data_IF_343571386528
#
_entry.id   IF_343571386528
#
_cell.length_a   1.000
_cell.length_b   1.000
_cell.length_c   1.000
_cell.angle_alpha   90.00
_cell.angle_beta   90.00
_cell.angle_gamma   90.00
#
_symmetry.space_group_name_H-M   'P 1'
#
loop_
_entity.id
_entity.type
_entity.pdbx_description
1 polymer ?
#
# COMPACT_ATOMS: atom_id res chain seq x y z
N UNK A 1 80.77 -48.49 23.86
CA UNK A 1 79.09 -48.35 23.59
C UNK A 1 79.10 -47.80 22.75
N UNK A 2 78.37 -48.20 21.09
CA UNK A 2 77.95 -47.29 20.66
C UNK A 2 76.37 -46.70 20.48
N UNK A 3 75.88 -46.24 20.45
CA UNK A 3 74.45 -45.47 20.61
C UNK A 3 74.16 -45.43 19.09
N UNK A 4 73.08 -46.22 18.16
CA UNK A 4 72.61 -46.20 17.45
C UNK A 4 71.46 -45.60 17.19
N UNK A 5 71.59 -44.62 16.58
CA UNK A 5 70.38 -43.29 16.57
C UNK A 5 69.42 -43.64 15.42
N UNK A 6 68.40 -44.06 15.15
CA UNK A 6 67.54 -44.41 14.11
C UNK A 6 66.59 -42.98 13.95
N UNK A 7 66.80 -42.89 12.83
CA UNK A 7 65.90 -41.75 12.15
C UNK A 7 64.97 -42.22 11.35
N UNK A 8 63.88 -42.17 12.00
CA UNK A 8 62.42 -42.68 11.58
C UNK A 8 61.72 -41.59 9.94
N UNK A 9 61.87 -41.55 8.66
CA UNK A 9 61.48 -40.56 7.86
C UNK A 9 60.10 -40.92 7.95
N UNK A 10 59.21 -40.02 8.28
CA UNK A 10 57.52 -40.25 8.35
C UNK A 10 57.94 -38.97 7.09
N UNK A 11 57.53 -39.84 5.69
CA UNK A 11 56.96 -39.17 4.43
C UNK A 11 55.64 -39.01 4.77
N UNK A 12 55.22 -38.23 5.05
CA UNK A 12 53.86 -37.84 5.20
C UNK A 12 53.36 -37.13 3.58
N UNK A 13 52.80 -37.93 3.01
CA UNK A 13 52.11 -38.08 1.79
C UNK A 13 50.99 -37.15 2.03
N UNK A 14 51.34 -35.80 1.32
CA UNK A 14 50.29 -35.01 0.94
C UNK A 14 49.36 -35.17 -0.88
N UNK A 15 48.52 -36.18 -0.28
CA UNK A 15 47.73 -36.70 -1.59
C UNK A 15 46.60 -35.30 -1.38
N UNK A 16 47.45 -34.31 -2.81
CA UNK A 16 46.64 -33.07 -3.40
C UNK A 16 45.43 -33.82 -4.11
N UNK A 17 44.42 -34.03 -3.46
CA UNK A 17 43.42 -33.98 -3.60
C UNK A 17 42.50 -32.79 -4.55
N UNK A 18 43.01 -33.28 -5.73
CA UNK A 18 42.40 -31.97 -6.70
C UNK A 18 40.89 -32.38 -6.67
N UNK A 19 40.33 -32.04 -5.77
CA UNK A 19 38.92 -31.58 -6.06
C UNK A 19 38.76 -30.93 -7.59
N UNK A 20 38.10 -31.80 -8.38
CA UNK A 20 38.28 -31.06 -9.65
C UNK A 20 36.69 -30.22 -9.46
N UNK A 21 37.51 -28.67 -9.26
CA UNK A 21 36.52 -27.65 -9.68
C UNK A 21 35.58 -27.93 -11.03
N UNK A 22 34.43 -28.21 -10.39
CA UNK A 22 33.56 -27.90 -11.77
C UNK A 22 33.66 -26.59 -12.00
N UNK A 23 34.18 -26.67 -12.86
CA UNK A 23 33.66 -24.81 -14.17
C UNK A 23 32.71 -24.34 -13.16
N UNK A 24 32.71 -23.73 -12.20
CA UNK A 24 31.36 -22.72 -12.46
C UNK A 24 30.47 -22.56 -13.57
N UNK A 25 29.67 -22.18 -13.99
CA UNK A 25 28.43 -21.97 -15.06
C UNK A 25 28.97 -20.25 -15.58
N UNK A 26 29.29 -19.48 -16.41
CA UNK A 26 29.05 -18.45 -16.42
C UNK A 26 27.57 -17.80 -16.04
N UNK A 27 26.86 -18.53 -16.41
CA UNK A 27 25.23 -18.20 -16.33
C UNK A 27 24.52 -19.38 -16.14
N UNK A 28 23.15 -19.05 -15.61
CA UNK A 28 22.11 -20.10 -15.19
C UNK A 28 20.60 -19.22 -15.75
N UNK A 29 19.81 -20.25 -15.50
CA UNK A 29 18.51 -19.81 -15.46
C UNK A 29 17.84 -19.79 -14.61
N UNK A 30 17.19 -18.63 -13.94
CA UNK A 30 16.34 -17.99 -12.87
C UNK A 30 15.04 -18.30 -13.05
N UNK A 31 14.05 -19.18 -12.55
CA UNK A 31 12.95 -18.88 -12.41
C UNK A 31 11.96 -18.65 -11.25
N UNK A 32 11.30 -17.78 -11.25
CA UNK A 32 10.60 -16.78 -10.28
C UNK A 32 8.86 -16.92 -9.97
N UNK A 33 8.46 -17.68 -9.32
CA UNK A 33 7.56 -18.12 -8.91
C UNK A 33 6.29 -17.86 -7.35
N UNK A 34 5.25 -18.05 -7.57
CA UNK A 34 4.48 -17.63 -5.94
C UNK A 34 3.86 -19.35 -5.95
N UNK A 35 3.56 -20.21 -5.18
CA UNK A 35 2.74 -21.39 -4.66
C UNK A 35 1.24 -20.77 -4.48
N UNK A 36 0.96 -21.58 -4.66
CA UNK A 36 -0.76 -21.72 -4.14
C UNK A 36 -0.83 -22.11 -2.45
N UNK A 37 0.57 -22.65 -2.09
CA UNK A 37 -0.01 -23.04 -0.46
C UNK A 37 -0.06 -21.51 0.24
N UNK A 38 -0.57 -22.24 1.41
CA UNK A 38 -1.17 -20.59 2.49
C UNK A 38 -1.91 -19.99 2.33
N UNK A 39 -2.78 -20.15 1.13
CA UNK A 39 -3.80 -19.22 0.10
C UNK A 39 -3.42 -18.17 -0.96
N UNK A 40 -1.83 -18.59 -1.17
CA UNK A 40 -0.95 -17.72 -1.63
C UNK A 40 0.01 -16.27 -1.04
N UNK A 41 -0.11 -16.42 0.45
CA UNK A 41 0.76 -15.76 1.34
C UNK A 41 2.09 -16.42 1.64
N UNK A 42 2.67 -17.24 0.56
CA UNK A 42 3.91 -17.65 0.90
C UNK A 42 5.04 -16.68 0.15
N UNK A 43 4.53 -15.58 -0.58
CA UNK A 43 5.31 -14.79 -1.58
C UNK A 43 6.20 -15.28 -2.57
N UNK A 44 7.09 -14.41 -2.60
CA UNK A 44 7.90 -14.70 -4.34
C UNK A 44 9.24 -16.15 -3.96
N UNK A 45 9.71 -17.12 -4.31
CA UNK A 45 10.42 -18.10 -4.88
C UNK A 45 11.00 -17.87 -5.46
N UNK A 46 12.10 -18.79 -5.64
CA UNK A 46 13.06 -18.75 -6.48
C UNK A 46 13.61 -20.24 -7.01
N UNK A 47 13.83 -21.21 -8.15
CA UNK A 47 14.67 -21.75 -8.58
C UNK A 47 15.48 -21.91 -9.60
N UNK A 48 16.65 -22.79 -9.53
CA UNK A 48 17.62 -22.23 -10.91
C UNK A 48 17.62 -23.46 -11.59
N UNK A 49 18.56 -23.67 -12.45
CA UNK A 49 19.07 -24.58 -13.54
C UNK A 49 20.06 -23.99 -14.34
N UNK A 50 21.11 -24.90 -14.81
CA UNK A 50 21.88 -24.52 -16.27
C UNK A 50 21.47 -25.08 -17.60
N UNK A 51 20.43 -26.11 -17.73
CA UNK A 51 20.36 -26.80 -18.58
C UNK A 51 18.24 -26.40 -19.07
N UNK A 52 17.78 -26.02 -18.14
CA UNK A 52 15.95 -25.61 -18.11
C UNK A 52 15.23 -27.13 -18.12
N UNK A 53 16.06 -28.10 -17.74
CA UNK A 53 15.67 -29.41 -17.45
C UNK A 53 15.54 -30.06 -16.16
N UNK A 54 16.73 -29.75 -15.19
CA UNK A 54 16.70 -30.17 -13.65
C UNK A 54 16.92 -28.72 -13.18
N UNK A 55 15.48 -28.83 -12.56
CA UNK A 55 15.60 -27.74 -11.49
C UNK A 55 15.75 -27.58 -9.95
N UNK A 56 16.35 -26.80 -9.32
CA UNK A 56 17.20 -26.69 -8.48
C UNK A 56 16.14 -25.48 -7.43
N UNK A 57 15.08 -25.71 -6.42
CA UNK A 57 14.94 -24.90 -5.64
C UNK A 57 16.00 -24.37 -5.10
N UNK A 58 15.77 -22.79 -4.15
CA UNK A 58 16.64 -21.66 -3.60
C UNK A 58 15.99 -21.78 -2.63
N UNK A 59 16.36 -22.81 -1.62
CA UNK A 59 15.44 -22.67 0.35
C UNK A 59 13.82 -22.55 -0.48
N UNK A 60 13.60 -23.69 -0.02
CA UNK A 60 11.83 -24.48 -0.32
C UNK A 60 11.06 -23.58 0.68
N UNK A 61 11.59 -23.05 1.33
CA UNK A 61 10.94 -22.62 3.22
C UNK A 61 11.32 -21.18 2.62
N UNK A 62 12.35 -20.54 2.05
CA UNK A 62 12.30 -18.90 1.79
C UNK A 62 11.48 -18.24 0.71
N UNK A 63 10.80 -17.27 1.34
CA UNK A 63 10.44 -16.13 0.98
C UNK A 63 11.31 -15.36 0.92
N UNK A 64 11.46 -14.85 -0.82
CA UNK A 64 12.36 -13.35 -1.08
C UNK A 64 11.57 -12.02 -1.42
N UNK A 65 10.33 -12.53 -1.20
CA UNK A 65 9.46 -10.99 -1.31
C UNK A 65 8.05 -11.33 -0.59
N UNK A 66 7.64 -10.66 0.07
CA UNK A 66 6.18 -11.00 0.83
C UNK A 66 5.21 -9.63 0.21
N UNK A 67 4.55 -10.32 0.12
CA UNK A 67 3.05 -8.63 -0.02
C UNK A 67 2.87 -8.52 1.14
N UNK A 68 3.09 -6.97 1.04
CA UNK A 68 2.42 -6.23 2.30
C UNK A 68 1.03 -5.63 1.89
N UNK A 69 0.27 -5.62 1.03
CA UNK A 69 -0.69 -5.53 0.60
C UNK A 69 -2.32 -6.03 1.72
N UNK A 70 -2.73 -5.25 2.19
CA UNK A 70 -3.38 -5.02 3.53
C UNK A 70 -3.40 -5.98 4.61
N UNK A 71 -4.33 -6.19 5.53
CA UNK A 71 -4.26 -6.91 6.91
C UNK A 71 -5.39 -7.56 6.79
N UNK A 72 -5.26 -8.92 7.57
CA UNK A 72 -6.53 -9.74 7.73
C UNK A 72 -6.49 -10.88 6.71
N UNK A 73 -7.34 -11.67 6.89
CA UNK A 73 -7.90 -12.92 6.07
C UNK A 73 -7.66 -12.82 5.06
N UNK A 74 -7.92 -12.01 4.21
CA UNK A 74 -7.51 -11.93 2.63
C UNK A 74 -6.28 -11.06 1.76
N UNK A 75 -5.15 -11.01 3.23
CA UNK A 75 -4.38 -9.86 2.85
C UNK A 75 -3.01 -10.35 2.72
N UNK A 76 -2.07 -9.87 2.39
CA UNK A 76 -0.62 -10.28 2.09
C UNK A 76 -0.34 -11.77 1.20
N UNK A 77 -1.39 -11.43 0.14
CA UNK A 77 -1.43 -12.64 -1.00
C UNK A 77 -0.49 -11.86 -2.05
N UNK A 78 0.34 -13.15 -2.75
CA UNK A 78 1.26 -12.81 -3.96
C UNK A 78 0.51 -13.69 -4.91
N UNK A 79 0.12 -13.66 -6.35
CA UNK A 79 -0.61 -14.42 -6.96
C UNK A 79 0.26 -13.47 -8.31
N UNK A 80 0.48 -15.05 -9.11
CA UNK A 80 1.12 -14.92 -10.35
C UNK A 80 1.61 -13.93 -10.31
N UNK A 81 3.35 -13.87 -10.06
CA UNK A 81 4.21 -12.78 -10.21
C UNK A 81 4.44 -13.23 -11.47
N UNK A 82 5.16 -11.56 -11.97
CA UNK A 82 5.90 -11.38 -12.71
C UNK A 82 6.96 -10.49 -13.21
N UNK A 83 8.31 -10.96 -13.45
CA UNK A 83 9.66 -10.78 -12.90
C UNK A 83 9.64 -10.03 -14.13
N UNK A 84 10.66 -9.13 -13.92
CA UNK A 84 11.95 -8.21 -15.37
C UNK A 84 12.74 -7.60 -15.18
N UNK A 85 13.66 -7.53 -15.82
CA UNK A 85 15.36 -6.74 -15.94
C UNK A 85 14.04 -5.63 -16.44
N UNK A 86 14.41 -4.85 -15.79
CA UNK A 86 14.29 -3.07 -16.50
C UNK A 86 15.71 -2.67 -17.20
N UNK A 87 15.42 -1.71 -18.05
CA UNK A 87 15.96 -1.05 -18.85
C UNK A 87 17.30 -0.01 -17.79
N UNK A 88 16.70 0.28 -16.86
CA UNK A 88 16.98 1.11 -15.71
C UNK A 88 18.18 -0.25 -15.16
N UNK A 89 18.18 -1.17 -15.24
CA UNK A 89 19.41 -2.17 -14.52
C UNK A 89 18.14 -3.04 -13.37
N UNK A 90 17.28 -2.19 -12.77
CA UNK A 90 16.44 -2.61 -11.70
C UNK A 90 15.26 -4.30 -11.85
N UNK A 91 15.65 -5.31 -10.96
CA UNK A 91 14.21 -5.76 -11.53
C UNK A 91 12.86 -5.21 -10.62
N UNK A 92 12.05 -5.28 -11.66
CA UNK A 92 10.42 -4.91 -11.74
C UNK A 92 9.98 -6.31 -11.13
N UNK A 93 9.06 -6.78 -10.08
CA UNK A 93 7.99 -7.49 -9.78
C UNK A 93 6.73 -7.31 -9.90
N UNK A 94 5.96 -7.82 -10.56
CA UNK A 94 4.50 -7.56 -10.15
C UNK A 94 3.78 -8.39 -10.06
N UNK A 95 2.59 -8.40 -9.01
CA UNK A 95 2.00 -9.73 -9.11
C UNK A 95 0.26 -8.90 -8.46
N UNK A 96 -0.56 -10.01 -8.66
CA UNK A 96 -2.02 -9.97 -8.26
C UNK A 96 -2.05 -9.77 -6.64
N UNK A 97 -2.92 -9.10 -6.02
CA UNK A 97 -3.04 -8.98 -4.41
C UNK A 97 -4.04 -10.05 -4.07
N UNK A 98 -4.82 -10.04 -4.81
CA UNK A 98 -6.71 -10.53 -4.94
C UNK A 98 -7.16 -10.76 -6.07
N UNK A 99 -7.67 -11.79 -5.99
CA UNK A 99 -8.65 -12.44 -7.30
C UNK A 99 -9.53 -11.41 -7.57
N UNK A 100 -10.17 -10.58 -6.75
CA UNK A 100 -11.32 -9.91 -7.19
C UNK A 100 -11.22 -8.60 -7.19
N UNK A 101 -9.75 -7.70 -6.71
CA UNK A 101 -9.59 -6.65 -6.58
C UNK A 101 -8.58 -5.88 -7.67
N UNK A 102 -9.21 -4.45 -8.26
CA UNK A 102 -8.69 -4.12 -8.98
C UNK A 102 -7.41 -3.12 -9.07
N UNK A 103 -6.60 -3.77 -8.34
CA UNK A 103 -4.99 -3.49 -7.09
C UNK A 103 -4.27 -4.93 -8.07
N UNK A 104 -2.72 -4.01 -8.32
CA UNK A 104 -1.71 -5.14 -8.73
C UNK A 104 -0.73 -4.24 -7.72
N UNK A 105 0.20 -5.08 -7.38
CA UNK A 105 1.35 -4.67 -7.13
C UNK A 105 2.62 -4.67 -7.41
N UNK A 106 3.69 -3.96 -7.33
CA UNK A 106 4.84 -3.38 -7.85
C UNK A 106 6.00 -3.02 -6.76
N UNK A 107 6.73 -3.89 -7.36
CA UNK A 107 7.97 -3.74 -6.11
C UNK A 107 9.38 -3.79 -7.28
N UNK A 108 10.56 -3.00 -6.64
CA UNK A 108 12.17 -3.13 -7.38
C UNK A 108 12.83 -4.39 -6.56
N UNK A 109 13.88 -4.57 -7.00
CA UNK A 109 15.49 -4.99 -6.40
C UNK A 109 16.50 -4.85 -7.52
N UNK A 110 17.77 -4.58 -6.84
CA UNK A 110 18.88 -4.47 -7.60
C UNK A 110 19.48 -6.63 -7.51
N UNK A 111 19.22 -7.12 -6.96
CA UNK A 111 20.33 -8.10 -6.60
C UNK A 111 18.34 -9.30 -6.13
N UNK A 112 17.31 -9.39 -6.30
CA UNK A 112 17.04 -10.09 -6.53
C UNK A 112 16.56 -10.56 -4.75
N UNK A 113 17.52 -10.33 -3.77
CA UNK A 113 17.52 -10.69 -2.15
C UNK A 113 16.74 -9.49 -1.37
N UNK A 114 17.12 -8.21 -2.11
CA UNK A 114 16.37 -6.97 -0.91
C UNK A 114 15.83 -6.20 -1.96
N UNK A 115 14.69 -5.90 -1.25
CA UNK A 115 13.16 -5.14 -1.80
C UNK A 115 12.97 -3.90 -1.61
N UNK A 116 13.13 -3.10 -2.23
CA UNK A 116 12.37 -2.15 -2.28
C UNK A 116 10.65 -1.56 -1.69
N UNK A 117 10.58 -0.63 -1.28
CA UNK A 117 9.33 -0.10 -0.82
C UNK A 117 8.01 -0.55 -1.98
N UNK A 118 6.69 -1.55 -1.42
CA UNK A 118 6.01 -1.70 -2.73
C UNK A 118 5.08 -0.95 -2.54
N UNK A 119 4.95 -0.67 -4.01
CA UNK A 119 3.34 0.20 -4.99
C UNK A 119 2.44 -0.24 -4.83
N UNK A 120 0.45 0.12 -4.66
CA UNK A 120 -0.10 -0.63 -4.89
C UNK A 120 -1.01 0.09 -5.86
N UNK A 121 -0.58 0.39 -7.36
CA UNK A 121 -1.30 0.60 -8.67
C UNK A 121 -2.87 0.02 -8.72
N UNK A 122 -3.72 1.08 -8.59
CA UNK A 122 -5.46 0.75 -8.82
C UNK A 122 -5.54 0.71 -10.77
N UNK A 123 -6.22 -0.12 -11.14
CA UNK A 123 -6.66 -0.54 -12.39
C UNK A 123 -7.76 0.37 -12.58
N UNK A 124 -8.78 1.39 -11.97
CA UNK A 124 -9.10 2.28 -12.42
C UNK A 124 -10.92 1.29 -12.47
N UNK A 125 -11.40 1.49 -13.27
CA UNK A 125 -13.06 0.57 -13.57
C UNK A 125 -12.65 -0.58 -14.75
N UNK A 126 -11.64 -1.06 -14.62
CA UNK A 126 -11.39 -2.55 -15.40
C UNK A 126 -12.02 -3.33 -15.18
N UNK A 127 -12.12 -3.95 -13.40
CA UNK A 127 -12.57 -4.86 -12.52
C UNK A 127 -11.20 -4.98 -12.29
N UNK A 128 -11.35 -6.28 -11.47
CA UNK A 128 -10.42 -7.06 -11.04
C UNK A 128 -8.88 -7.21 -11.81
N UNK A 129 -7.73 -7.59 -11.09
CA UNK A 129 -6.41 -7.16 -12.10
C UNK A 129 -6.10 -9.00 -11.47
N UNK A 130 -5.74 -9.51 -12.74
CA UNK A 130 -5.66 -10.94 -12.60
C UNK A 130 -4.25 -11.10 -13.89
N UNK A 131 -3.29 -11.95 -13.12
CA UNK A 131 -1.62 -12.41 -14.02
C UNK A 131 -1.38 -11.04 -14.72
N UNK A 132 -1.15 -9.87 -13.74
CA UNK A 132 -0.68 -8.67 -14.31
C UNK A 132 0.77 -9.04 -14.94
N UNK A 133 1.05 -8.54 -16.21
CA UNK A 133 2.57 -8.91 -16.70
C UNK A 133 2.73 -7.43 -17.26
N UNK A 134 4.48 -6.98 -17.00
CA UNK A 134 5.12 -6.15 -18.23
C UNK A 134 6.40 -6.13 -18.92
N UNK A 135 6.07 -5.79 -19.93
CA UNK A 135 6.93 -5.39 -21.22
C UNK A 135 7.51 -4.02 -21.62
N UNK A 136 8.84 -3.76 -21.75
CA UNK A 136 9.71 -2.73 -22.08
C UNK A 136 9.14 -2.69 -23.46
N UNK A 137 8.66 -1.29 -24.08
CA UNK A 137 9.18 -1.15 -25.02
C UNK A 137 9.92 -0.10 -26.25
N UNK A 138 10.93 -0.75 -26.73
CA UNK A 138 12.31 -0.13 -26.73
C UNK A 138 11.55 1.50 -27.95
N UNK A 139 10.87 1.19 -28.67
CA UNK A 139 10.02 2.23 -29.69
C UNK A 139 9.49 3.78 -28.43
N UNK A 140 8.86 3.44 -27.20
CA UNK A 140 8.30 3.94 -26.59
C UNK A 140 8.85 4.53 -25.46
N UNK A 141 9.99 3.58 -25.47
CA UNK A 141 10.71 4.30 -24.45
C UNK A 141 9.88 3.96 -22.68
N UNK A 142 8.93 2.81 -22.82
CA UNK A 142 8.26 2.76 -21.75
C UNK A 142 7.64 1.25 -21.55
N UNK A 143 7.05 1.36 -20.00
CA UNK A 143 6.66 0.03 -19.75
C UNK A 143 4.93 -0.42 -20.21
N UNK A 144 4.88 -1.44 -20.49
CA UNK A 144 3.64 -1.98 -20.67
C UNK A 144 2.94 -2.79 -19.98
N UNK A 145 1.99 -2.37 -19.13
CA UNK A 145 1.73 -3.76 -18.02
C UNK A 145 0.41 -4.01 -18.64
N UNK A 146 0.33 -5.44 -18.48
CA UNK A 146 -1.16 -5.93 -18.98
C UNK A 146 -1.63 -6.62 -18.44
N UNK A 147 -3.14 -7.01 -17.87
CA UNK A 147 -4.09 -7.82 -16.83
C UNK A 147 -4.72 -8.17 -17.88
N UNK A 148 -5.60 -9.54 -17.06
CA UNK A 148 -6.45 -10.74 -16.99
C UNK A 148 -7.92 -9.82 -16.29
N UNK A 149 -8.58 -8.70 -16.23
CA UNK A 149 -9.92 -8.64 -15.98
C UNK A 149 -11.44 -9.72 -16.08
N UNK A 150 -12.34 -10.07 -15.26
CA UNK A 150 -12.58 -11.11 -14.98
C UNK A 150 -14.07 -10.08 -15.00
N UNK A 151 -15.26 -10.09 -16.01
CA UNK A 151 -15.99 -8.88 -16.54
C UNK A 151 -17.55 -10.58 -16.75
N UNK A 152 -17.85 -10.25 -15.44
CA UNK A 152 -19.19 -11.29 -15.40
C UNK A 152 -18.61 -13.00 -15.72
N UNK A 153 -19.14 -14.14 -16.88
CA UNK A 153 -18.47 -15.10 -17.54
C UNK A 153 -16.95 -15.01 -18.59
N UNK A 154 -17.00 -13.82 -18.78
CA UNK A 154 -16.11 -12.93 -20.01
C UNK A 154 -14.67 -12.98 -19.08
N UNK A 155 -13.33 -12.89 -20.07
CA UNK A 155 -12.52 -12.68 -19.53
C UNK A 155 -12.05 -11.27 -20.73
N UNK A 156 -11.51 -10.04 -20.08
CA UNK A 156 -10.65 -9.25 -21.12
C UNK A 156 -9.58 -8.94 -20.49
N UNK A 157 -8.76 -8.47 -21.64
CA UNK A 157 -7.33 -8.02 -21.20
C UNK A 157 -7.39 -6.77 -21.19
N UNK A 158 -6.72 -5.88 -20.14
CA UNK A 158 -5.98 -4.77 -20.57
C UNK A 158 -5.01 -4.08 -20.53
N UNK A 159 -4.51 -3.12 -20.53
CA UNK A 159 -3.32 -2.36 -20.42
C UNK A 159 -3.34 -1.13 -20.18
N UNK A 160 -2.05 -0.56 -19.71
CA UNK A 160 -1.55 0.63 -19.36
C UNK A 160 -0.58 0.76 -19.39
N UNK A 161 0.46 1.95 -19.77
CA UNK A 161 1.60 2.51 -19.91
C UNK A 161 2.42 3.11 -18.97
N UNK A 162 4.12 3.00 -18.28
CA UNK A 162 4.23 3.77 -17.14
C UNK A 162 5.76 3.76 -18.22
N UNK A 163 6.65 4.88 -17.67
CA UNK A 163 8.24 5.32 -17.55
C UNK A 163 8.64 5.10 -16.24
N UNK A 164 8.17 5.06 -15.67
CA UNK A 164 8.82 5.03 -14.01
C UNK A 164 7.99 4.47 -12.63
N UNK A 165 6.97 3.73 -13.44
CA UNK A 165 6.31 2.91 -12.30
C UNK A 165 5.49 3.78 -11.25
N UNK A 166 5.69 4.87 -11.04
CA UNK A 166 4.49 5.88 -10.64
C UNK A 166 3.48 6.39 -10.94
N UNK A 167 3.50 6.82 -12.71
CA UNK A 167 2.31 7.64 -12.96
C UNK A 167 2.21 6.11 -14.34
N UNK A 168 0.75 6.32 -14.22
CA UNK A 168 0.14 5.49 -15.29
C UNK A 168 -0.44 5.69 -16.31
N UNK A 169 -0.56 5.41 -17.40
CA UNK A 169 -1.41 6.09 -18.58
C UNK A 169 -3.23 5.66 -17.93
N UNK A 170 -4.33 5.98 -18.56
CA UNK A 170 -5.51 5.41 -18.84
C UNK A 170 -5.98 4.29 -19.45
N UNK A 171 -6.18 3.16 -18.21
CA UNK A 171 -6.14 1.74 -18.81
C UNK A 171 -6.57 1.52 -19.90
N UNK A 172 -6.62 0.61 -20.97
CA UNK A 172 -7.32 0.45 -22.37
C UNK A 172 -7.45 -1.19 -22.52
N UNK A 173 -8.73 -1.42 -23.44
CA UNK A 173 -9.36 -2.42 -23.20
C UNK A 173 -8.15 -2.98 -24.71
N UNK A 174 -7.61 -3.96 -24.76
CA UNK A 174 -6.76 -4.86 -25.39
C UNK A 174 -7.06 -6.25 -26.13
N UNK A 175 -6.77 -6.43 -27.49
CA UNK A 175 -7.18 -7.46 -27.88
C UNK A 175 -6.42 -8.85 -27.99
N UNK A 176 -5.22 -8.27 -27.40
CA UNK A 176 -3.93 -9.22 -27.19
C UNK A 176 -4.25 -10.04 -26.14
N UNK A 177 -3.73 -11.17 -25.82
CA UNK A 177 -3.46 -11.77 -24.58
C UNK A 177 -2.44 -11.45 -24.16
N UNK A 178 -2.44 -11.63 -22.60
CA UNK A 178 -1.48 -11.12 -21.33
C UNK A 178 -0.29 -12.47 -21.84
N UNK A 179 0.60 -12.15 -21.44
CA UNK A 179 2.12 -13.44 -22.12
C UNK A 179 2.32 -14.19 -21.20
N UNK A 180 2.03 -15.46 -21.55
CA UNK A 180 1.61 -16.81 -20.88
C UNK A 180 3.62 -16.62 -19.85
N UNK A 181 3.20 -16.89 -18.58
CA UNK A 181 3.77 -17.61 -18.07
C UNK A 181 4.49 -18.98 -18.08
N UNK A 182 5.68 -19.53 -17.96
CA UNK A 182 6.47 -20.67 -18.32
C UNK A 182 5.87 -21.70 -17.11
N UNK A 183 5.91 -22.91 -17.54
CA UNK A 183 5.43 -24.21 -16.65
C UNK A 183 6.67 -24.68 -16.00
N UNK A 184 7.32 -24.77 -14.94
CA UNK A 184 8.35 -25.96 -14.65
C UNK A 184 8.08 -26.76 -13.06
N UNK A 185 8.68 -27.46 -13.56
CA UNK A 185 8.75 -28.68 -12.31
C UNK A 185 9.62 -28.29 -11.71
N UNK A 186 9.13 -27.69 -10.13
CA UNK A 186 10.22 -28.26 -8.65
C UNK A 186 9.78 -29.21 -7.75
N UNK A 187 10.56 -29.94 -7.39
CA UNK A 187 10.44 -30.99 -6.82
C UNK A 187 9.04 -31.72 -6.76
N UNK A 188 8.87 -32.32 -8.25
CA UNK A 188 7.42 -32.78 -8.16
C UNK A 188 6.24 -32.46 -8.62
N UNK A 189 6.42 -30.92 -8.66
CA UNK A 189 5.13 -29.23 -8.16
C UNK A 189 5.53 -28.83 -9.67
N UNK A 190 4.50 -28.99 -10.02
CA UNK A 190 4.55 -27.99 -11.39
C UNK A 190 3.93 -26.25 -11.25
N UNK A 191 4.85 -25.62 -11.10
CA UNK A 191 5.02 -24.00 -10.67
C UNK A 191 4.74 -23.33 -12.00
N UNK A 192 4.16 -21.77 -12.22
CA UNK A 192 3.82 -20.85 -13.10
C UNK A 192 4.68 -20.08 -12.72
N UNK A 193 4.98 -19.64 -13.17
CA UNK A 193 6.36 -18.65 -13.33
C UNK A 193 7.17 -17.63 -14.46
N UNK A 194 8.03 -16.71 -14.33
CA UNK A 194 9.21 -16.13 -14.86
C UNK A 194 10.27 -16.56 -15.08
N UNK A 195 11.13 -17.21 -16.54
CA UNK A 195 12.30 -17.32 -16.59
C UNK A 195 13.11 -16.32 -17.00
N UNK A 196 13.97 -15.99 -16.10
CA UNK A 196 15.31 -15.04 -16.55
C UNK A 196 16.75 -15.91 -16.67
N UNK A 197 17.32 -15.96 -17.64
CA UNK A 197 18.93 -16.02 -17.69
C UNK A 197 19.99 -15.13 -17.46
N UNK A 198 20.41 -15.53 -16.13
CA UNK A 198 21.02 -14.33 -15.23
C UNK A 198 22.60 -14.92 -15.38
N UNK A 199 23.73 -14.30 -14.83
CA UNK A 199 25.20 -14.36 -13.75
C UNK A 199 25.15 -15.60 -12.95
N UNK A 200 26.30 -16.24 -12.94
CA UNK A 200 25.86 -17.46 -12.23
C UNK A 200 26.16 -16.47 -10.63
N UNK A 201 26.46 -15.35 -10.62
CA UNK A 201 26.97 -15.32 -9.52
C UNK A 201 25.90 -14.55 -8.71
N UNK A 202 24.86 -14.21 -9.65
CA UNK A 202 23.67 -13.61 -9.30
C UNK A 202 22.59 -14.77 -8.30
N UNK A 203 22.53 -16.23 -9.22
CA UNK A 203 22.26 -17.58 -8.21
C UNK A 203 23.02 -17.60 -7.18
N UNK A 204 24.33 -17.76 -7.28
CA UNK A 204 25.21 -17.88 -6.12
C UNK A 204 25.13 -17.44 -4.64
N UNK A 205 24.39 -15.91 -5.11
CA UNK A 205 24.12 -14.79 -4.08
C UNK A 205 22.51 -15.26 -3.28
N UNK A 206 21.48 -15.15 -4.30
CA UNK A 206 20.29 -16.29 -3.76
C UNK A 206 20.57 -17.20 -3.08
N UNK A 207 21.59 -18.13 -3.97
CA UNK A 207 21.62 -19.38 -2.25
C UNK A 207 22.37 -19.23 -1.31
N UNK A 208 23.21 -18.00 -1.20
CA UNK A 208 23.90 -17.96 0.01
C UNK A 208 23.15 -17.11 1.04
N UNK A 209 22.11 -16.35 0.28
CA UNK A 209 21.60 -15.70 1.43
C UNK A 209 20.44 -16.74 1.94
N UNK A 210 19.96 -17.72 1.20
CA UNK A 210 18.65 -19.05 1.53
C UNK A 210 20.15 -19.37 2.99
N UNK A 211 21.51 -19.77 2.55
CA UNK A 211 22.32 -20.43 3.78
C UNK A 211 22.33 -19.73 4.87
N UNK A 212 22.76 -18.19 5.24
CA UNK A 212 22.91 -17.29 5.78
C UNK A 212 21.29 -17.22 6.44
N UNK A 213 20.31 -17.12 6.17
CA UNK A 213 19.09 -17.23 6.47
C UNK A 213 19.45 -18.22 7.48
N UNK A 214 18.97 -19.40 6.90
CA UNK A 214 19.08 -20.78 7.58
C UNK A 214 20.25 -20.73 8.88
N UNK A 215 21.56 -20.31 9.14
CA UNK A 215 22.12 -20.35 9.65
C UNK A 215 21.54 -19.43 10.88
N UNK A 216 21.44 -17.90 10.44
CA UNK A 216 21.20 -16.71 11.63
C UNK A 216 19.51 -18.09 12.59
N UNK A 217 18.85 -18.81 11.60
CA UNK A 217 17.54 -19.25 12.28
C UNK A 217 18.01 -20.09 13.57
N UNK A 218 18.83 -21.31 12.97
CA UNK A 218 19.45 -22.30 13.55
C UNK A 218 20.47 -21.29 14.96
N UNK A 219 21.13 -20.53 14.81
CA UNK A 219 21.94 -20.14 16.18
C UNK A 219 21.07 -18.96 16.63
N UNK A 220 20.05 -18.54 16.63
CA UNK A 220 19.17 -18.35 16.90
C UNK A 220 18.07 -19.41 17.56
N UNK A 221 17.79 -20.49 17.62
CA UNK A 221 17.36 -21.67 18.08
C UNK A 221 18.25 -21.85 18.96
N UNK A 222 19.30 -22.17 18.73
CA UNK A 222 20.68 -22.63 19.72
C UNK A 222 20.73 -21.95 20.91
N UNK A 223 20.75 -20.70 20.93
CA UNK A 223 21.08 -19.81 21.98
C UNK A 223 19.58 -19.86 22.92
N UNK A 224 18.41 -20.19 22.39
CA UNK A 224 17.58 -20.16 23.32
C UNK A 224 17.41 -21.66 24.43
N UNK A 225 17.57 -22.82 23.53
CA UNK A 225 17.90 -23.88 24.05
C UNK A 225 18.95 -24.31 25.06
N UNK A 226 20.47 -23.75 24.69
CA UNK A 226 21.39 -23.92 25.61
C UNK A 226 21.00 -22.81 26.81
N UNK A 227 20.43 -21.78 26.66
CA UNK A 227 20.33 -20.97 27.97
C UNK A 227 18.69 -20.27 27.81
N UNK A 228 17.63 -20.85 28.12
CA UNK A 228 16.25 -20.76 28.29
C UNK A 228 15.59 -19.53 29.20
N UNK A 229 16.55 -19.54 30.09
CA UNK A 229 16.56 -18.42 30.84
C UNK A 229 17.31 -17.29 30.50
N UNK A 230 17.65 -17.14 29.41
CA UNK A 230 17.94 -15.99 29.18
C UNK A 230 17.74 -14.67 28.94
N UNK A 231 16.31 -14.65 29.66
CA UNK A 231 15.66 -13.80 29.87
C UNK A 231 14.86 -13.62 31.09
N UNK A 232 15.45 -14.69 31.96
CA UNK A 232 14.48 -14.96 33.63
C UNK A 232 15.52 -14.21 34.33
N UNK A 233 17.08 -13.81 34.28
CA UNK A 233 17.61 -12.97 34.71
C UNK A 233 17.48 -11.82 35.19
N UNK A 234 17.46 -10.89 35.98
CA UNK A 234 17.00 -9.64 36.58
C UNK A 234 18.51 -9.38 36.30
N UNK A 235 19.25 -8.70 35.14
CA UNK A 235 20.11 -7.48 34.57
C UNK A 235 19.69 -5.98 35.55
N UNK A 236 20.63 -6.27 36.71
CA UNK A 236 20.85 -5.03 36.90
C UNK A 236 21.93 -3.77 36.15
N UNK A 237 21.51 -2.75 35.65
CA UNK A 237 21.93 -1.65 34.96
C UNK A 237 22.29 -0.62 36.19
N UNK A 238 23.28 -0.60 36.49
CA UNK A 238 23.94 0.85 36.98
C UNK A 238 23.97 2.09 35.74
N UNK A 239 22.78 3.14 35.84
CA UNK A 239 23.04 4.27 35.13
C UNK A 239 23.44 5.53 35.65
N UNK A 240 24.38 5.85 35.44
CA UNK A 240 25.24 7.10 36.09
C UNK A 240 24.82 8.63 35.00
N UNK A 241 24.08 9.31 35.34
CA UNK A 241 23.78 10.32 34.34
C UNK A 241 25.38 11.36 34.30
N UNK A 242 25.80 11.70 33.43
CA UNK A 242 26.59 12.97 33.31
C UNK A 242 26.11 13.96 32.35
N UNK A 243 25.50 15.11 33.01
CA UNK A 243 24.94 16.15 33.19
C UNK A 243 25.56 17.12 32.03
N UNK A 244 27.00 16.96 32.25
CA UNK A 244 27.74 18.01 31.64
C UNK A 244 27.92 17.25 30.52
N UNK A 245 27.91 15.88 30.13
CA UNK A 245 27.59 15.62 28.35
C UNK A 245 26.68 15.95 27.68
N UNK A 246 25.55 16.19 28.05
CA UNK A 246 24.28 16.08 27.57
C UNK A 246 24.00 17.05 26.79
N UNK A 247 23.33 16.99 25.66
CA UNK A 247 22.97 17.45 24.49
C UNK A 247 21.48 17.68 23.93
N UNK A 248 21.22 19.08 23.99
CA UNK A 248 19.69 19.41 23.71
C UNK A 248 18.91 18.66 22.54
N UNK A 249 18.52 17.65 23.07
CA UNK A 249 17.41 17.19 22.44
C UNK A 249 16.51 18.34 21.58
N UNK A 250 16.17 18.11 20.14
CA UNK A 250 15.04 18.59 19.46
C UNK A 250 13.69 18.75 20.05
N UNK A 251 13.33 19.56 19.89
CA UNK A 251 11.72 19.70 20.22
C UNK A 251 10.75 19.07 19.72
N UNK A 252 11.04 18.75 18.18
CA UNK A 252 10.95 18.21 17.23
C UNK A 252 11.17 16.05 17.60
N UNK A 253 12.16 15.66 18.05
CA UNK A 253 12.29 14.37 18.33
C UNK A 253 10.80 13.39 18.94
N UNK A 254 10.40 14.13 19.83
CA UNK A 254 9.40 13.34 20.56
C UNK A 254 8.10 14.08 20.39
N UNK A 255 7.06 13.24 19.49
CA UNK A 255 6.21 13.41 19.07
C UNK A 255 5.06 12.16 19.66
N UNK A 256 4.09 12.42 19.45
CA UNK A 256 2.81 11.77 19.74
C UNK A 256 2.27 10.68 18.71
N UNK A 257 2.04 9.63 19.20
CA UNK A 257 1.65 8.51 17.77
C UNK A 257 0.37 8.91 18.37
N UNK A 258 -0.43 9.22 16.87
CA UNK A 258 -2.04 9.15 16.60
C UNK A 258 -2.71 8.67 15.08
N UNK A 259 -3.18 7.94 15.54
CA UNK A 259 -4.09 7.08 14.44
C UNK A 259 -5.68 7.99 14.43
N UNK A 260 -6.23 8.11 13.20
CA UNK A 260 -7.62 8.99 12.88
C UNK A 260 -8.66 7.43 13.44
N UNK A 261 -8.95 7.03 14.21
CA UNK A 261 -9.71 6.47 15.20
C UNK A 261 -10.87 6.69 15.78
N UNK A 262 -12.27 6.06 15.09
CA UNK A 262 -13.53 6.82 16.04
C UNK A 262 -13.68 8.56 15.53
N UNK A 263 -13.27 9.10 14.91
CA UNK A 263 -13.77 10.08 13.86
C UNK A 263 -12.48 11.29 15.43
N UNK A 264 -11.29 10.70 15.96
CA UNK A 264 -9.99 11.16 16.60
C UNK A 264 -9.27 12.35 15.73
N UNK A 265 -8.71 12.62 14.61
CA UNK A 265 -8.88 13.98 13.89
C UNK A 265 -9.89 14.33 13.46
N UNK A 266 -10.63 14.34 12.67
CA UNK A 266 -11.90 15.08 12.27
C UNK A 266 -12.68 14.64 13.02
N UNK A 267 -14.05 15.81 13.58
CA UNK A 267 -14.83 15.75 14.99
C UNK A 267 -13.73 15.87 15.82
N UNK A 268 -12.85 15.48 16.26
CA UNK A 268 -12.01 15.26 17.57
C UNK A 268 -10.96 16.11 17.79
N UNK A 269 -9.45 16.31 17.32
CA UNK A 269 -8.29 16.47 17.84
C UNK A 269 -8.83 18.18 16.88
N UNK A 270 -8.95 18.05 15.56
CA UNK A 270 -9.42 18.45 15.00
C UNK A 270 -11.04 19.61 15.50
N UNK A 271 -11.12 20.28 15.62
CA UNK A 271 -12.26 20.76 16.47
C UNK A 271 -13.13 21.29 15.41
N UNK A 272 -13.33 20.42 14.08
CA UNK A 272 -14.14 20.58 13.13
C UNK A 272 -15.92 19.96 13.50
N UNK A 273 -16.98 20.20 13.46
CA UNK A 273 -18.42 19.56 13.57
C UNK A 273 -18.81 18.97 12.49
N UNK A 274 -18.54 19.66 11.57
CA UNK A 274 -19.20 19.20 9.99
C UNK A 274 -18.52 17.79 9.32
N UNK A 275 -19.17 16.86 9.15
CA UNK A 275 -18.75 15.58 8.84
C UNK A 275 -18.60 16.04 7.18
N UNK A 276 -17.63 15.39 6.46
CA UNK A 276 -17.82 15.81 4.79
C UNK A 276 -17.66 16.99 4.44
N UNK A 277 -17.27 17.76 5.38
CA UNK A 277 -17.34 19.69 4.51
C UNK A 277 -16.83 19.64 3.63
N UNK A 278 -15.96 19.16 2.75
CA UNK A 278 -15.31 19.77 1.37
C UNK A 278 -15.87 18.29 0.51
N UNK A 279 -17.16 17.61 0.41
CA UNK A 279 -17.76 17.13 -0.35
C UNK A 279 -16.86 15.84 -1.29
N UNK A 280 -15.47 15.29 -0.23
CA UNK A 280 -14.67 14.87 -0.86
C UNK A 280 -14.96 13.30 -0.48
N UNK A 281 -15.69 13.05 0.26
CA UNK A 281 -16.09 11.63 0.33
C UNK A 281 -16.13 10.49 -0.89
N UNK A 282 -16.09 9.74 -0.58
CA UNK A 282 -16.02 8.62 -2.15
C UNK A 282 -16.03 7.21 -1.64
N UNK A 283 -16.50 6.35 -2.47
CA UNK A 283 -16.51 4.86 -2.34
C UNK A 283 -15.10 4.47 -2.43
N UNK A 284 -14.16 5.19 -2.87
CA UNK A 284 -13.04 4.68 -2.92
C UNK A 284 -12.20 4.58 -1.27
N UNK A 285 -12.66 5.49 -0.40
CA UNK A 285 -12.06 5.56 0.67
C UNK A 285 -12.30 4.64 1.61
N UNK A 286 -12.56 3.17 1.36
CA UNK A 286 -12.71 2.03 2.01
C UNK A 286 -11.83 1.72 2.86
N UNK A 287 -12.02 2.02 4.39
CA UNK A 287 -11.55 1.25 5.47
C UNK A 287 -12.72 0.70 5.88
N UNK A 288 -13.73 1.02 5.97
CA UNK A 288 -14.81 -0.20 6.56
C UNK A 288 -16.52 0.50 6.23
N UNK A 289 -16.50 1.42 5.62
CA UNK A 289 -17.49 2.27 5.44
C UNK A 289 -17.97 2.17 3.66
N UNK A 290 -18.70 1.11 3.56
CA UNK A 290 -19.45 0.62 2.19
C UNK A 290 -20.08 1.66 1.30
N UNK A 291 -20.73 2.42 1.76
CA UNK A 291 -21.52 3.39 1.37
C UNK A 291 -21.69 4.74 1.51
N UNK A 292 -20.14 5.23 1.76
CA UNK A 292 -19.46 6.76 1.03
C UNK A 292 -20.03 7.52 -0.13
N UNK A 293 -20.50 8.18 0.22
CA UNK A 293 -20.60 9.39 -1.05
C UNK A 293 -20.13 10.34 -1.03
N UNK A 294 -19.92 11.54 -1.85
CA UNK A 294 -19.56 12.42 -1.90
C UNK A 294 -21.12 13.89 -1.10
N UNK A 295 -21.87 12.94 -0.73
CA UNK A 295 -22.96 13.49 -0.16
C UNK A 295 -23.33 13.07 1.68
N UNK A 296 -22.53 12.30 1.68
CA UNK A 296 -22.43 11.37 2.90
C UNK A 296 -22.59 12.35 4.12
N UNK A 297 -23.39 12.52 5.09
CA UNK A 297 -23.72 13.13 6.16
C UNK A 297 -24.59 14.59 5.82
N UNK A 298 -24.89 14.68 4.82
CA UNK A 298 -25.48 15.74 4.02
C UNK A 298 -27.02 15.20 3.72
N UNK A 299 -27.88 15.73 4.23
CA UNK A 299 -29.53 15.83 3.68
C UNK A 299 -29.81 17.18 3.22
N UNK A 300 -31.38 17.08 2.98
CA UNK A 300 -32.10 18.01 2.67
C UNK A 300 -33.03 18.10 4.01
N UNK A 301 -33.77 19.07 4.39
CA UNK A 301 -35.20 19.50 5.01
C UNK A 301 -36.36 19.33 4.56
N UNK A 302 -36.38 18.77 3.40
CA UNK A 302 -37.36 18.15 2.72
C UNK A 302 -37.31 18.72 1.23
N UNK A 303 -38.73 18.54 0.43
CA UNK A 303 -38.79 18.84 -0.88
C UNK A 303 -38.52 19.90 -1.53
N UNK A 304 -38.59 21.23 -0.55
CA UNK A 304 -38.07 22.68 -1.19
C UNK A 304 -36.87 22.74 -1.65
N UNK A 305 -36.33 21.62 -1.86
CA UNK A 305 -34.48 21.93 -2.12
C UNK A 305 -34.44 20.80 -2.85
N UNK A 306 -33.14 20.80 -4.04
CA UNK A 306 -32.72 19.84 -3.95
C UNK A 306 -30.98 20.08 -4.24
N UNK A 307 -29.85 19.00 -4.09
CA UNK A 307 -28.20 19.46 -4.43
C UNK A 307 -27.81 18.47 -5.12
N UNK A 308 -27.18 18.45 -5.77
CA UNK A 308 -25.82 17.92 -6.13
C UNK A 308 -24.73 18.35 -5.95
N UNK A 309 -23.95 17.34 -6.65
CA UNK A 309 -22.17 17.54 -6.13
C UNK A 309 -21.68 17.73 -7.74
N UNK A 310 -20.91 19.14 -8.02
CA UNK A 310 -20.08 19.79 -9.42
C UNK A 310 -18.81 19.26 -9.15
N UNK A 311 -18.19 19.88 -9.79
CA UNK A 311 -16.79 20.01 -9.96
C UNK A 311 -16.55 21.06 -11.03
N UNK A 312 -17.50 21.72 -12.11
CA UNK A 312 -16.88 22.45 -12.68
C UNK A 312 -16.76 23.97 -11.87
N UNK A 313 -15.79 24.64 -12.34
CA UNK A 313 -15.36 26.08 -11.71
C UNK A 313 -15.51 25.58 -10.17
N UNK A 314 -14.13 24.94 -9.44
CA UNK A 314 -14.26 24.84 -7.85
C UNK A 314 -14.04 26.05 -7.43
N UNK A 315 -13.88 25.82 -5.85
CA UNK A 315 -13.46 27.01 -5.03
C UNK A 315 -11.69 26.99 -5.55
N UNK A 316 -11.31 25.32 -5.18
CA UNK A 316 -9.76 25.49 -5.43
C UNK A 316 -9.51 24.11 -6.36
N UNK A 317 -8.39 23.86 -7.19
CA UNK A 317 -8.16 22.61 -7.80
C UNK A 317 -7.65 21.46 -6.68
N UNK A 318 -7.20 21.74 -5.66
CA UNK A 318 -7.79 20.41 -4.85
C UNK A 318 -8.27 20.10 -3.79
N UNK A 319 -9.43 21.13 -3.98
CA UNK A 319 -11.09 20.41 -3.42
C UNK A 319 -12.13 21.05 -4.32
N UNK A 320 -12.11 19.73 -5.59
CA UNK A 320 -12.70 19.78 -6.49
C UNK A 320 -14.30 19.88 -6.21
N UNK A 321 -15.12 19.51 -5.52
CA UNK A 321 -16.26 19.26 -5.21
C UNK A 321 -16.80 20.01 -4.39
N UNK A 322 -17.84 20.47 -4.66
CA UNK A 322 -18.88 21.22 -4.04
C UNK A 322 -20.18 21.22 -3.96
N UNK A 323 -21.39 21.82 -3.62
CA UNK A 323 -22.86 21.20 -3.23
C UNK A 323 -23.11 22.26 -3.98
N UNK A 324 -24.06 21.89 -4.94
CA UNK A 324 -25.10 22.71 -5.90
C UNK A 324 -26.62 22.82 -5.61
N UNK A 325 -26.89 23.92 -5.19
CA UNK A 325 -28.34 23.90 -4.10
C UNK A 325 -29.66 24.47 -5.64
N UNK A 326 -30.43 23.74 -5.61
CA UNK A 326 -31.50 24.47 -6.28
C UNK A 326 -32.77 24.80 -5.60
N UNK A 327 -32.76 25.57 -5.06
CA UNK A 327 -33.95 25.97 -3.75
C UNK A 327 -35.33 26.66 -4.78
N UNK A 328 -35.77 25.68 -4.68
CA UNK A 328 -37.49 26.20 -5.20
C UNK A 328 -38.39 26.68 -4.03
N UNK A 329 -38.37 26.88 -2.72
CA UNK A 329 -38.74 27.28 -2.00
C UNK A 329 -38.00 27.81 -0.63
N UNK A 330 -38.14 29.40 0.22
CA UNK A 330 -37.65 29.62 0.88
C UNK A 330 -37.58 28.99 2.48
N UNK A 331 -36.60 28.79 2.62
CA UNK A 331 -36.77 28.01 4.36
C UNK A 331 -36.20 26.67 4.41
N UNK A 332 -35.65 26.03 3.36
CA UNK A 332 -35.22 25.11 3.08
C UNK A 332 -33.55 24.95 3.29
N UNK A 333 -32.74 24.01 3.44
CA UNK A 333 -31.82 23.89 3.48
C UNK A 333 -30.58 22.38 3.50
N UNK A 334 -29.21 22.34 3.79
CA UNK A 334 -28.68 21.31 4.39
C UNK A 334 -28.38 21.07 5.30
N UNK A 335 -28.59 19.71 5.65
CA UNK A 335 -28.33 19.33 6.78
C UNK A 335 -27.28 18.89 7.29
N UNK A 336 -26.67 18.70 8.13
CA UNK A 336 -25.43 18.00 8.52
C UNK A 336 -25.59 17.14 9.30
N UNK A 337 -25.27 15.58 9.75
CA UNK A 337 -26.00 15.07 11.03
C UNK A 337 -24.43 15.11 11.93
N UNK A 338 -22.52 15.80 11.55
CA UNK A 338 -21.70 16.15 11.83
C UNK A 338 -21.25 14.36 12.35
N UNK A 339 -20.30 14.52 13.44
CA UNK A 339 -19.47 13.05 13.51
C UNK A 339 -20.91 11.78 14.63
N UNK A 340 -21.74 11.40 14.36
CA UNK A 340 -22.56 11.09 15.40
C UNK A 340 -23.49 12.15 16.19
N UNK A 341 -23.64 13.24 15.31
CA UNK A 341 -24.60 14.28 16.33
C UNK A 341 -23.22 15.30 16.28
N UNK A 342 -23.26 16.33 16.60
CA UNK A 342 -22.80 17.53 16.92
C UNK A 342 -22.97 17.86 18.14
N UNK A 343 -22.15 17.71 19.03
CA UNK A 343 -21.94 17.80 20.79
C UNK A 343 -22.54 20.02 20.91
N UNK A 344 -23.51 20.14 21.07
CA UNK A 344 -23.97 21.65 21.78
C UNK A 344 -24.33 21.72 22.99
N UNK A 345 -23.78 22.75 23.24
CA UNK A 345 -23.58 23.17 24.39
C UNK A 345 -24.88 24.36 24.84
N UNK A 346 -25.74 24.53 25.54
CA UNK A 346 -26.23 25.89 25.86
C UNK A 346 -25.76 27.02 26.82
N UNK A 347 -25.86 28.11 25.59
CA UNK A 347 -25.51 29.20 26.04
C UNK A 347 -24.02 29.37 25.83
N UNK A 348 -23.03 28.46 24.98
CA UNK A 348 -22.11 28.77 24.03
C UNK A 348 -21.89 29.07 22.68
N UNK A 349 -21.11 29.29 22.12
CA UNK A 349 -20.61 30.06 20.42
C UNK A 349 -20.73 29.39 19.82
N UNK A 350 -21.14 28.76 18.71
CA UNK A 350 -20.20 28.00 17.22
C UNK A 350 -19.97 28.87 16.16
N UNK A 351 -18.46 28.89 15.71
CA UNK A 351 -18.32 29.43 14.66
C UNK A 351 -18.61 28.91 13.44
N UNK A 352 -19.38 29.61 12.65
CA UNK A 352 -19.64 29.00 11.25
C UNK A 352 -19.49 29.85 10.02
N UNK A 353 -18.11 28.82 9.09
CA UNK A 353 -17.99 29.31 7.75
C UNK A 353 -18.22 28.52 6.82
N UNK A 354 -18.44 29.08 5.66
CA UNK A 354 -19.01 28.19 4.58
C UNK A 354 -18.34 29.20 3.14
N UNK A 355 -17.55 28.32 2.12
CA UNK A 355 -17.39 29.34 0.90
C UNK A 355 -18.72 29.24 0.00
N UNK A 356 -19.42 30.09 -0.56
CA UNK A 356 -20.47 30.24 -1.08
C UNK A 356 -20.35 30.74 -2.50
N UNK A 357 -20.90 31.28 -3.29
CA UNK A 357 -21.70 31.73 -4.72
C UNK A 357 -23.18 31.57 -4.76
N UNK A 358 -23.88 32.48 -5.48
CA UNK A 358 -25.06 32.59 -6.72
C UNK A 358 -24.33 32.44 -7.56
N UNK A 359 -25.24 31.28 -8.70
CA UNK A 359 -25.58 31.33 -9.93
C UNK A 359 -26.31 32.28 -10.54
N UNK A 360 -27.29 32.80 -9.88
CA UNK A 360 -28.69 33.59 -9.87
C UNK A 360 -28.17 35.14 -9.89
N UNK A 361 -29.19 35.98 -10.19
CA UNK A 361 -29.61 37.29 -9.69
C UNK A 361 -30.24 37.75 -8.51
N UNK A 362 -30.68 36.46 -7.81
CA UNK A 362 -30.71 37.01 -6.66
C UNK A 362 -29.92 36.52 -5.57
N UNK A 363 -29.69 37.56 -4.47
CA UNK A 363 -28.27 37.99 -3.60
C UNK A 363 -28.94 37.59 -2.00
N UNK A 364 -29.20 36.33 -2.06
CA UNK A 364 -29.65 35.96 -0.59
C UNK A 364 -28.38 36.52 0.69
N UNK A 365 -28.92 35.44 1.92
CA UNK A 365 -28.05 35.54 3.02
C UNK A 365 -28.17 33.98 3.48
N UNK A 366 -27.76 33.22 3.83
CA UNK A 366 -27.51 31.75 4.28
C UNK A 366 -27.67 31.80 5.57
N UNK A 367 -28.84 31.16 6.55
CA UNK A 367 -29.56 31.50 7.64
C UNK A 367 -29.18 29.88 8.05
N UNK A 368 -27.86 30.10 9.34
CA UNK A 368 -27.28 29.20 9.72
C UNK A 368 -27.54 28.76 11.43
N UNK A 369 -28.43 27.39 11.38
CA UNK A 369 -29.15 26.90 12.29
C UNK A 369 -28.77 25.60 13.13
N UNK A 370 -29.02 25.47 14.45
CA UNK A 370 -28.95 24.59 15.14
C UNK A 370 -29.81 24.03 15.75
N UNK A 371 -29.95 22.44 15.55
CA UNK A 371 -31.16 21.96 15.36
C UNK A 371 -30.70 20.69 16.69
N UNK A 372 -32.11 20.56 17.45
CA UNK A 372 -31.86 19.13 18.69
C UNK A 372 -32.36 18.41 17.81
N UNK A 373 -32.14 17.19 18.36
CA UNK A 373 -32.88 15.59 17.98
C UNK A 373 -33.77 15.45 17.55
N UNK A 374 -35.44 16.49 17.69
CA UNK A 374 -36.38 16.51 17.40
C UNK A 374 -36.53 17.76 16.14
N UNK A 375 -35.48 18.17 15.68
CA UNK A 375 -35.28 19.37 14.61
C UNK A 375 -36.26 20.39 14.99
N UNK A 376 -36.01 20.82 16.38
CA UNK A 376 -36.38 22.19 16.98
C UNK A 376 -34.60 23.09 17.00
N UNK A 377 -35.16 24.46 16.67
CA UNK A 377 -33.84 25.26 16.38
C UNK A 377 -33.52 25.80 17.51
N UNK A 378 -32.19 25.30 18.10
CA UNK A 378 -31.57 25.73 19.11
C UNK A 378 -30.56 26.76 19.34
N UNK A 379 -30.73 27.31 17.92
CA UNK A 379 -29.44 28.49 17.71
C UNK A 379 -29.64 29.16 16.00
N UNK A 380 -29.79 30.10 15.68
CA UNK A 380 -29.53 30.61 14.71
C UNK A 380 -29.11 32.31 14.78
N UNK A 381 -28.44 31.71 13.38
CA UNK A 381 -27.62 33.47 12.79
C UNK A 381 -27.25 33.47 11.35
N UNK A 382 -27.95 34.71 10.58
CA UNK A 382 -27.58 34.89 9.65
C UNK A 382 -26.04 34.92 8.71
N UNK A 383 -25.57 34.69 8.23
CA UNK A 383 -24.22 35.04 7.33
C UNK A 383 -24.62 36.36 6.76
N UNK A 384 -23.65 36.68 5.72
CA UNK A 384 -23.10 37.92 5.06
C UNK A 384 -23.89 37.46 3.70
N UNK A 385 -24.02 38.54 2.73
CA UNK A 385 -24.70 38.42 1.73
C UNK A 385 -23.72 37.46 0.43
N UNK A 386 -24.12 36.58 0.15
CA UNK A 386 -23.62 35.94 -0.81
C UNK A 386 -23.50 36.85 -2.53
N UNK A 387 -22.62 36.30 -2.99
CA UNK A 387 -21.98 37.29 -4.40
C UNK A 387 -22.11 36.33 -5.63
N UNK A 388 -21.77 36.45 -6.59
CA UNK A 388 -21.27 36.08 -7.73
C UNK A 388 -20.17 35.53 -8.20
N UNK A 389 -19.08 35.67 -7.04
CA UNK A 389 -17.55 34.58 -7.11
C UNK A 389 -17.45 34.22 -5.73
N UNK A 390 -17.44 33.32 -5.54
CA UNK A 390 -16.22 32.52 -4.58
C UNK A 390 -16.37 33.34 -3.73
N UNK A 391 -16.89 33.39 -1.90
CA UNK A 391 -16.48 34.28 -1.09
C UNK A 391 -16.80 33.42 0.03
N UNK A 392 -16.03 33.80 1.37
CA UNK A 392 -15.96 33.07 2.46
C UNK A 392 -17.29 33.78 3.28
N UNK A 393 -18.55 33.05 3.87
CA UNK A 393 -19.25 33.88 4.57
C UNK A 393 -18.73 32.84 5.89
N UNK A 394 -19.51 34.07 6.82
CA UNK A 394 -19.72 33.68 8.48
C UNK A 394 -20.60 33.94 8.99
N UNK A 395 -20.95 33.19 10.42
CA UNK A 395 -21.78 33.53 11.00
C UNK A 395 -21.63 32.71 12.69
N UNK A 396 -21.69 33.40 14.09
CA UNK A 396 -21.58 33.12 15.19
C UNK A 396 -23.10 32.61 15.73
N UNK A 397 -23.66 31.03 16.25
CA UNK A 397 -24.71 31.00 16.59
C UNK A 397 -24.16 31.19 17.75
N UNK A 398 -25.43 31.30 18.26
CA UNK A 398 -25.33 31.17 20.05
C UNK A 398 -26.16 29.96 20.60
N UNK A 399 -26.08 28.61 21.16
CA UNK A 399 -27.05 27.90 21.31
C UNK A 399 -27.95 28.61 22.69
N UNK A 400 -29.03 27.86 22.42
CA UNK A 400 -30.22 28.88 23.39
C UNK A 400 -30.41 27.33 24.54
N UNK A 401 -31.32 27.40 25.44
CA UNK A 401 -31.29 26.48 26.69
C UNK A 401 -32.41 25.51 25.91
#
# INVERSE_FOLDING_TARGET
>A
MKKLLFFLLITIGFSLQHSLMANEPDSAYVFAYATDKNAGRNGLHFAWSTDRNTWHSIGPERTFLRSEYASGRHGKRMLSPYLIKGNDGMWHCLWSVHEGYAVFAHCTSTDLISWGQQAFPTTGNTGNCMNPSVTFSPTGQDYLITWNSLQGENTKTYSCRTKDFRTYSIPQAENVAVPHRQQVTINGITESGTLHRVAWNEVEALIQADKMAKYKAIQNAERLAINPDLFKDTITLNVTPRPEESKKISDMLIGVFFEDINYGADGGLYAELVQNRDFEYSPNDIGREENWTATNSWSTDGEGLSFDIDTVAPLHAHNPHYAVLDIKEKGHGLVNDGFDGIPVKAGEKYDFSVFARSTSNKRGKIIVRLLDEDGKVIGEAPTGKISKTWNKLTAVVKATP
#
